data_IF_879465171175
#
_entry.id   IF_879465171175
#
_cell.length_a   1.000
_cell.length_b   1.000
_cell.length_c   1.000
_cell.angle_alpha   90.00
_cell.angle_beta   90.00
_cell.angle_gamma   90.00
#
_symmetry.space_group_name_H-M   'P 1'
#
loop_
_entity.id
_entity.type
_entity.pdbx_description
1 polymer ?
2 non-polymer ?
3 non-polymer ?
4 non-polymer ?
5 water ?
#
# COMPACT_ATOMS: atom_id res chain seq x y z
N UNK A 3 29.14 19.31 -1.16
CA UNK A 3 28.48 18.04 -0.89
C UNK A 3 27.37 17.78 -1.89
N UNK A 4 27.22 16.51 -2.25
CA UNK A 4 26.32 16.12 -3.33
C UNK A 4 25.77 14.72 -3.09
N UNK A 5 24.52 14.64 -2.65
CA UNK A 5 23.89 13.35 -2.41
C UNK A 5 22.63 13.18 -3.25
N UNK A 6 22.64 12.14 -4.06
CA UNK A 6 21.55 11.85 -4.96
C UNK A 6 21.10 10.42 -4.74
N UNK A 7 19.80 10.21 -4.62
CA UNK A 7 19.29 8.85 -4.51
C UNK A 7 18.81 8.37 -5.87
N UNK A 8 19.60 7.48 -6.47
CA UNK A 8 19.22 6.80 -7.71
C UNK A 8 18.53 5.47 -7.35
N UNK A 9 17.42 5.15 -7.99
CA UNK A 9 16.82 3.82 -7.85
C UNK A 9 16.68 3.14 -9.19
N UNK A 10 16.90 1.83 -9.20
CA UNK A 10 16.61 1.02 -10.36
C UNK A 10 15.88 -0.23 -9.87
N UNK A 11 14.69 -0.48 -10.40
CA UNK A 11 13.86 -1.59 -9.94
C UNK A 11 14.51 -2.94 -10.25
N UNK A 12 14.24 -3.96 -9.41
CA UNK A 12 14.82 -5.30 -9.63
C UNK A 12 14.10 -6.11 -10.71
N UNK A 13 12.92 -5.66 -11.13
CA UNK A 13 12.15 -6.38 -12.14
C UNK A 13 11.17 -5.43 -12.83
N UNK A 14 10.61 -5.86 -13.95
CA UNK A 14 9.59 -5.09 -14.63
C UNK A 14 8.36 -4.91 -13.74
N UNK A 15 7.68 -3.79 -13.87
CA UNK A 15 6.45 -3.53 -13.12
C UNK A 15 5.26 -3.45 -14.10
N UNK A 16 4.25 -4.26 -13.85
CA UNK A 16 3.00 -4.21 -14.60
C UNK A 16 1.94 -3.67 -13.64
N UNK A 17 1.45 -2.47 -13.88
CA UNK A 17 0.64 -1.77 -12.87
C UNK A 17 -0.60 -2.56 -12.47
N UNK A 18 -1.24 -3.23 -13.43
CA UNK A 18 -2.44 -4.01 -13.16
C UNK A 18 -2.13 -5.12 -12.14
N UNK A 19 -0.92 -5.65 -12.22
CA UNK A 19 -0.44 -6.72 -11.33
C UNK A 19 0.11 -6.17 -10.02
N UNK A 20 0.73 -4.99 -10.10
CA UNK A 20 1.55 -4.47 -9.01
C UNK A 20 0.84 -3.53 -8.03
N UNK A 21 -0.03 -2.66 -8.55
CA UNK A 21 -0.62 -1.59 -7.75
C UNK A 21 -2.11 -1.84 -7.49
N UNK A 22 -2.44 -2.10 -6.24
CA UNK A 22 -3.82 -2.26 -5.82
C UNK A 22 -4.22 -1.11 -4.93
N UNK A 23 -5.47 -1.12 -4.47
CA UNK A 23 -5.95 -0.13 -3.52
C UNK A 23 -6.67 -0.82 -2.37
N UNK A 24 -6.54 -0.26 -1.17
CA UNK A 24 -7.46 -0.60 -0.10
C UNK A 24 -8.83 -0.04 -0.45
N UNK A 25 -9.88 -0.62 0.12
CA UNK A 25 -11.22 -0.11 -0.12
C UNK A 25 -12.08 -0.47 1.07
N UNK A 26 -13.21 0.22 1.20
CA UNK A 26 -14.08 0.05 2.35
C UNK A 26 -15.51 -0.09 1.83
N UNK A 27 -15.69 -0.98 0.86
CA UNK A 27 -16.93 -1.03 0.09
C UNK A 27 -18.19 -1.19 0.95
N UNK A 28 -18.11 -1.94 2.04
CA UNK A 28 -19.31 -2.20 2.83
C UNK A 28 -19.75 -0.96 3.61
N UNK A 29 -18.94 0.10 3.60
CA UNK A 29 -19.38 1.37 4.17
C UNK A 29 -20.40 2.05 3.27
N UNK A 30 -20.56 1.52 2.06
CA UNK A 30 -21.31 2.20 1.02
C UNK A 30 -22.40 1.32 0.42
N UNK A 31 -23.41 1.96 -0.20
CA UNK A 31 -24.41 1.23 -0.99
C UNK A 31 -23.76 0.59 -2.21
N UNK A 32 -24.36 -0.50 -2.72
CA UNK A 32 -23.81 -1.14 -3.92
C UNK A 32 -23.72 -0.19 -5.13
N UNK A 33 -24.67 0.74 -5.24
CA UNK A 33 -24.63 1.73 -6.30
C UNK A 33 -23.38 2.59 -6.18
N UNK A 34 -23.09 3.02 -4.96
CA UNK A 34 -21.93 3.88 -4.72
C UNK A 34 -20.62 3.12 -4.89
N UNK A 35 -20.54 1.88 -4.40
CA UNK A 35 -19.25 1.22 -4.53
C UNK A 35 -19.03 0.69 -5.94
N UNK A 36 -20.09 0.45 -6.71
CA UNK A 36 -19.86 0.13 -8.13
C UNK A 36 -19.33 1.34 -8.90
N UNK A 37 -19.71 2.56 -8.50
CA UNK A 37 -19.14 3.76 -9.11
C UNK A 37 -17.65 3.91 -8.74
N UNK A 38 -17.30 3.58 -7.48
CA UNK A 38 -15.90 3.59 -7.06
C UNK A 38 -15.08 2.64 -7.93
N UNK A 39 -15.67 1.48 -8.22
CA UNK A 39 -14.99 0.47 -9.02
C UNK A 39 -14.85 0.94 -10.47
N UNK A 40 -15.87 1.64 -10.99
CA UNK A 40 -15.75 2.31 -12.29
C UNK A 40 -14.46 3.13 -12.36
N UNK A 41 -14.23 3.94 -11.33
CA UNK A 41 -13.06 4.81 -11.28
C UNK A 41 -11.76 4.03 -11.18
N UNK A 42 -11.78 2.95 -10.39
CA UNK A 42 -10.60 2.11 -10.25
C UNK A 42 -10.24 1.48 -11.58
N UNK A 43 -11.25 0.96 -12.28
CA UNK A 43 -11.02 0.31 -13.57
C UNK A 43 -10.49 1.29 -14.60
N UNK A 44 -10.95 2.54 -14.52
CA UNK A 44 -10.44 3.58 -15.43
C UNK A 44 -8.95 3.85 -15.22
N UNK A 45 -8.40 3.50 -14.06
CA UNK A 45 -6.95 3.61 -13.86
C UNK A 45 -6.18 2.40 -14.43
N UNK A 46 -6.90 1.39 -14.89
CA UNK A 46 -6.26 0.17 -15.38
C UNK A 46 -5.85 -0.78 -14.25
N UNK A 47 -6.49 -0.63 -13.09
CA UNK A 47 -6.14 -1.44 -11.91
C UNK A 47 -7.24 -2.44 -11.59
N UNK A 48 -6.94 -3.45 -10.77
CA UNK A 48 -7.92 -4.51 -10.48
C UNK A 48 -7.80 -5.14 -9.09
N UNK A 49 -6.70 -4.88 -8.39
CA UNK A 49 -6.46 -5.50 -7.07
C UNK A 49 -7.04 -4.64 -5.96
N UNK A 50 -7.83 -5.25 -5.06
CA UNK A 50 -8.36 -4.52 -3.90
C UNK A 50 -8.10 -5.28 -2.61
N UNK A 51 -7.93 -4.53 -1.52
CA UNK A 51 -7.75 -5.10 -0.18
C UNK A 51 -8.85 -4.61 0.74
N UNK A 52 -9.52 -5.55 1.40
CA UNK A 52 -10.71 -5.26 2.18
C UNK A 52 -10.61 -5.80 3.61
N UNK A 53 -11.04 -5.00 4.58
CA UNK A 53 -11.00 -5.38 5.99
C UNK A 53 -12.27 -6.13 6.41
N UNK A 54 -12.10 -7.20 7.18
CA UNK A 54 -13.21 -7.86 7.84
C UNK A 54 -12.98 -7.86 9.35
N UNK A 55 -13.93 -7.34 10.12
CA UNK A 55 -13.84 -7.40 11.57
C UNK A 55 -14.74 -8.49 12.12
N UNK A 56 -14.12 -9.43 12.82
CA UNK A 56 -14.83 -10.63 13.27
C UNK A 56 -16.04 -10.28 14.13
N UNK A 57 -15.86 -9.29 15.01
CA UNK A 57 -16.93 -8.85 15.90
C UNK A 57 -18.11 -8.22 15.16
N UNK A 58 -17.93 -7.86 13.89
CA UNK A 58 -19.03 -7.36 13.07
C UNK A 58 -19.69 -8.46 12.24
N UNK A 59 -18.93 -9.51 11.93
CA UNK A 59 -19.46 -10.62 11.13
C UNK A 59 -20.13 -11.68 11.99
N UNK A 60 -19.62 -11.87 13.20
CA UNK A 60 -20.21 -12.81 14.12
C UNK A 60 -20.51 -12.05 15.40
N UNK A 61 -21.77 -11.64 15.56
CA UNK A 61 -22.16 -10.71 16.62
C UNK A 61 -22.52 -11.40 17.93
N UNK A 62 -22.66 -12.72 17.86
CA UNK A 62 -22.77 -13.60 19.01
C UNK A 62 -22.35 -14.96 18.49
N UNK A 63 -22.07 -15.91 19.36
CA UNK A 63 -21.49 -17.17 18.90
C UNK A 63 -22.39 -17.87 17.90
N UNK A 64 -21.86 -18.11 16.70
CA UNK A 64 -22.58 -18.74 15.58
C UNK A 64 -23.84 -17.98 15.15
N UNK A 65 -23.86 -16.67 15.43
CA UNK A 65 -24.86 -15.76 14.86
C UNK A 65 -24.10 -14.84 13.91
N UNK A 66 -24.33 -14.99 12.61
CA UNK A 66 -23.54 -14.26 11.64
C UNK A 66 -24.32 -13.14 10.96
N UNK A 67 -23.59 -12.18 10.41
CA UNK A 67 -24.18 -11.10 9.63
C UNK A 67 -23.46 -11.05 8.29
N UNK A 68 -23.90 -11.86 7.33
CA UNK A 68 -23.11 -12.03 6.12
C UNK A 68 -23.82 -11.59 4.83
N UNK A 69 -25.04 -11.06 4.95
CA UNK A 69 -25.80 -10.72 3.74
C UNK A 69 -25.06 -9.70 2.87
N UNK A 70 -24.55 -8.63 3.48
CA UNK A 70 -23.83 -7.58 2.75
C UNK A 70 -22.52 -8.09 2.15
N UNK A 71 -21.82 -8.90 2.92
CA UNK A 71 -20.55 -9.47 2.45
C UNK A 71 -20.79 -10.44 1.31
N UNK A 72 -21.80 -11.32 1.45
CA UNK A 72 -22.16 -12.24 0.37
C UNK A 72 -22.40 -11.49 -0.95
N UNK A 73 -23.17 -10.41 -0.88
CA UNK A 73 -23.48 -9.62 -2.08
C UNK A 73 -22.23 -8.93 -2.63
N UNK A 74 -21.38 -8.42 -1.75
CA UNK A 74 -20.15 -7.77 -2.19
C UNK A 74 -19.23 -8.72 -2.94
N UNK A 75 -19.08 -9.93 -2.41
CA UNK A 75 -18.21 -10.92 -3.07
C UNK A 75 -18.75 -11.26 -4.48
N UNK A 76 -20.06 -11.38 -4.62
CA UNK A 76 -20.66 -11.59 -5.94
C UNK A 76 -20.37 -10.39 -6.83
N UNK A 77 -20.50 -9.18 -6.27
CA UNK A 77 -20.29 -7.95 -7.05
C UNK A 77 -18.83 -7.81 -7.49
N UNK A 78 -17.90 -8.16 -6.62
CA UNK A 78 -16.47 -8.09 -6.96
C UNK A 78 -16.12 -9.00 -8.14
N UNK A 79 -16.66 -10.22 -8.15
CA UNK A 79 -16.42 -11.12 -9.27
C UNK A 79 -17.11 -10.64 -10.54
N UNK A 80 -18.30 -10.08 -10.40
CA UNK A 80 -18.99 -9.49 -11.55
C UNK A 80 -18.22 -8.28 -12.13
N UNK A 81 -17.36 -7.65 -11.32
CA UNK A 81 -16.54 -6.55 -11.83
C UNK A 81 -15.10 -6.99 -12.12
N UNK A 82 -14.87 -8.30 -12.13
CA UNK A 82 -13.55 -8.87 -12.45
C UNK A 82 -12.42 -8.34 -11.56
N UNK A 83 -12.70 -8.03 -10.31
CA UNK A 83 -11.66 -7.56 -9.40
C UNK A 83 -10.94 -8.73 -8.73
N UNK A 84 -9.69 -8.52 -8.34
CA UNK A 84 -8.94 -9.54 -7.61
C UNK A 84 -8.81 -9.04 -6.17
N UNK A 85 -9.18 -9.87 -5.19
CA UNK A 85 -9.30 -9.32 -3.85
C UNK A 85 -8.48 -10.06 -2.79
N UNK A 86 -7.98 -9.31 -1.83
CA UNK A 86 -7.42 -9.90 -0.64
C UNK A 86 -8.23 -9.38 0.55
N UNK A 87 -8.70 -10.30 1.38
CA UNK A 87 -9.47 -9.94 2.57
C UNK A 87 -8.65 -10.26 3.81
N UNK A 88 -8.63 -9.37 4.78
CA UNK A 88 -8.04 -9.74 6.08
C UNK A 88 -9.12 -9.79 7.16
N UNK A 89 -8.96 -10.73 8.08
CA UNK A 89 -9.86 -10.86 9.22
C UNK A 89 -9.10 -10.43 10.46
N UNK A 90 -9.68 -9.52 11.25
CA UNK A 90 -9.01 -9.01 12.44
C UNK A 90 -10.03 -8.82 13.56
N UNK A 91 -9.55 -8.79 14.80
CA UNK A 91 -10.43 -8.57 15.94
C UNK A 91 -11.03 -9.86 16.49
N UNK A 92 -11.35 -9.85 17.78
CA UNK A 92 -12.01 -10.99 18.41
C UNK A 92 -13.50 -10.75 18.48
N UNK A 93 -14.29 -11.77 18.19
CA UNK A 93 -15.71 -11.75 18.52
C UNK A 93 -15.85 -11.75 20.03
N UNK A 94 -16.97 -11.23 20.54
CA UNK A 94 -17.16 -11.08 21.97
C UNK A 94 -17.05 -12.40 22.74
N UNK A 95 -17.50 -13.50 22.15
CA UNK A 95 -17.56 -14.76 22.87
C UNK A 95 -16.16 -15.40 23.04
N UNK A 96 -15.17 -14.86 22.36
CA UNK A 96 -13.88 -15.52 22.30
C UNK A 96 -12.72 -14.63 22.77
N UNK A 97 -12.99 -13.36 23.05
CA UNK A 97 -11.93 -12.40 23.30
C UNK A 97 -11.21 -12.66 24.63
N UNK A 98 -9.94 -12.25 24.70
CA UNK A 98 -9.16 -12.32 25.93
C UNK A 98 -9.33 -11.04 26.75
N UNK A 99 -10.15 -10.12 26.28
CA UNK A 99 -10.38 -8.87 26.98
C UNK A 99 -10.96 -9.10 28.38
N UNK A 100 -10.53 -8.31 29.37
CA UNK A 100 -11.19 -8.33 30.68
C UNK A 100 -12.64 -7.86 30.52
N UNK A 101 -13.50 -8.21 31.46
CA UNK A 101 -14.93 -7.93 31.30
C UNK A 101 -15.26 -6.46 31.08
N UNK A 102 -14.61 -5.57 31.82
CA UNK A 102 -14.97 -4.16 31.77
C UNK A 102 -14.08 -3.30 30.85
N UNK A 103 -13.32 -3.93 29.97
CA UNK A 103 -12.55 -3.18 28.98
C UNK A 103 -13.45 -2.56 27.93
N UNK A 104 -13.14 -1.33 27.52
CA UNK A 104 -13.89 -0.64 26.47
C UNK A 104 -13.52 -1.08 25.05
N UNK A 105 -12.44 -1.85 24.90
CA UNK A 105 -11.94 -2.22 23.57
C UNK A 105 -11.92 -3.73 23.37
N UNK A 106 -13.06 -4.38 23.60
CA UNK A 106 -13.16 -5.84 23.59
C UNK A 106 -12.55 -6.49 22.35
N UNK A 107 -12.76 -5.90 21.19
CA UNK A 107 -12.31 -6.50 19.93
C UNK A 107 -10.81 -6.35 19.67
N UNK A 108 -10.15 -5.50 20.47
CA UNK A 108 -8.74 -5.18 20.23
C UNK A 108 -7.80 -6.15 20.94
N UNK A 109 -8.40 -7.14 21.62
CA UNK A 109 -7.66 -8.22 22.26
C UNK A 109 -7.69 -9.46 21.35
N UNK A 110 -6.63 -10.28 21.40
CA UNK A 110 -6.63 -11.48 20.54
C UNK A 110 -7.56 -12.57 21.08
N UNK A 111 -7.88 -13.57 20.25
CA UNK A 111 -8.79 -14.61 20.75
C UNK A 111 -8.14 -15.54 21.76
N UNK A 112 -8.95 -16.08 22.66
CA UNK A 112 -8.53 -17.05 23.67
C UNK A 112 -8.01 -18.33 23.04
N UNK A 113 -8.59 -18.70 21.90
CA UNK A 113 -8.25 -19.95 21.23
C UNK A 113 -8.01 -19.67 19.75
N UNK A 114 -6.74 -19.74 19.30
CA UNK A 114 -6.43 -19.48 17.90
C UNK A 114 -7.17 -20.39 16.93
N UNK A 115 -7.51 -21.61 17.35
CA UNK A 115 -8.17 -22.57 16.46
C UNK A 115 -9.57 -22.13 16.09
N UNK A 116 -10.22 -21.39 16.98
CA UNK A 116 -11.56 -20.88 16.73
C UNK A 116 -11.53 -19.81 15.64
N UNK A 117 -10.58 -18.91 15.73
CA UNK A 117 -10.34 -17.90 14.69
C UNK A 117 -10.02 -18.57 13.37
N UNK A 118 -9.13 -19.56 13.41
CA UNK A 118 -8.71 -20.26 12.20
C UNK A 118 -9.91 -20.91 11.50
N UNK A 119 -10.81 -21.51 12.26
CA UNK A 119 -12.00 -22.13 11.66
C UNK A 119 -12.87 -21.09 10.95
N UNK A 120 -12.89 -19.86 11.45
CA UNK A 120 -13.66 -18.81 10.79
C UNK A 120 -13.01 -18.43 9.46
N UNK A 121 -11.69 -18.29 9.44
CA UNK A 121 -11.01 -17.98 8.17
C UNK A 121 -11.21 -19.12 7.16
N UNK A 122 -11.22 -20.36 7.64
CA UNK A 122 -11.49 -21.49 6.77
C UNK A 122 -12.93 -21.45 6.23
N UNK A 123 -13.88 -21.09 7.10
CA UNK A 123 -15.28 -20.97 6.68
C UNK A 123 -15.42 -19.91 5.60
N UNK A 124 -14.80 -18.75 5.82
CA UNK A 124 -14.88 -17.65 4.87
C UNK A 124 -14.27 -18.02 3.53
N UNK A 125 -13.11 -18.67 3.57
CA UNK A 125 -12.42 -19.08 2.35
C UNK A 125 -13.26 -20.08 1.57
N UNK A 126 -13.83 -21.05 2.28
CA UNK A 126 -14.66 -22.06 1.62
C UNK A 126 -15.94 -21.44 1.06
N UNK A 127 -16.47 -20.44 1.75
CA UNK A 127 -17.67 -19.74 1.31
C UNK A 127 -17.42 -18.86 0.08
N UNK A 128 -16.21 -18.32 -0.03
CA UNK A 128 -15.87 -17.38 -1.09
C UNK A 128 -14.66 -17.82 -1.90
N UNK A 129 -14.79 -18.86 -2.74
CA UNK A 129 -13.61 -19.38 -3.45
C UNK A 129 -13.01 -18.40 -4.46
N UNK A 130 -13.77 -17.37 -4.85
CA UNK A 130 -13.24 -16.37 -5.79
C UNK A 130 -12.18 -15.45 -5.18
N UNK A 131 -12.14 -15.37 -3.85
CA UNK A 131 -11.18 -14.49 -3.19
C UNK A 131 -9.75 -14.96 -3.49
N UNK A 132 -8.88 -14.03 -3.84
CA UNK A 132 -7.55 -14.37 -4.34
C UNK A 132 -6.56 -14.72 -3.23
N UNK A 133 -6.68 -14.07 -2.08
CA UNK A 133 -5.79 -14.33 -0.96
C UNK A 133 -6.44 -13.97 0.36
N UNK A 134 -6.00 -14.63 1.43
CA UNK A 134 -6.53 -14.40 2.77
C UNK A 134 -5.43 -13.93 3.69
N UNK A 135 -5.70 -12.86 4.44
CA UNK A 135 -4.68 -12.24 5.31
C UNK A 135 -5.06 -12.35 6.78
N UNK A 136 -4.08 -12.71 7.62
CA UNK A 136 -4.38 -13.12 8.99
C UNK A 136 -4.09 -12.01 10.00
N UNK A 137 -5.15 -11.43 10.56
CA UNK A 137 -5.08 -10.30 11.50
C UNK A 137 -4.53 -9.05 10.82
N UNK A 138 -4.21 -8.05 11.64
CA UNK A 138 -3.72 -6.77 11.12
C UNK A 138 -2.89 -6.07 12.18
N UNK A 139 -1.75 -5.52 11.78
CA UNK A 139 -0.85 -4.75 12.67
C UNK A 139 -0.75 -5.25 14.14
N UNK A 140 -0.34 -6.52 14.33
CA UNK A 140 -0.24 -7.07 15.70
C UNK A 140 0.88 -6.42 16.51
N UNK A 141 1.77 -5.65 15.88
CA UNK A 141 2.78 -4.91 16.63
C UNK A 141 2.22 -3.63 17.23
N UNK A 142 0.98 -3.29 16.88
CA UNK A 142 0.35 -2.06 17.37
C UNK A 142 -0.67 -2.36 18.46
N UNK A 143 -0.60 -1.64 19.58
CA UNK A 143 -1.46 -1.92 20.74
C UNK A 143 -2.94 -1.95 20.39
N UNK A 144 -3.38 -1.05 19.52
CA UNK A 144 -4.78 -0.95 19.15
C UNK A 144 -5.32 -2.16 18.41
N UNK A 145 -4.45 -3.08 17.99
CA UNK A 145 -4.93 -4.30 17.35
C UNK A 145 -4.59 -5.57 18.12
N UNK A 146 -3.75 -5.46 19.14
CA UNK A 146 -3.41 -6.62 19.95
C UNK A 146 -3.06 -6.21 21.37
N UNK A 147 -4.07 -6.13 22.23
CA UNK A 147 -3.91 -5.75 23.62
C UNK A 147 -3.62 -6.97 24.50
N UNK A 148 -2.95 -6.77 25.64
CA UNK A 148 -2.43 -5.50 26.16
C UNK A 148 -0.99 -5.21 25.79
N UNK A 149 -0.36 -6.10 25.05
CA UNK A 149 1.06 -5.98 24.76
C UNK A 149 1.38 -6.84 23.54
N UNK A 150 2.24 -6.35 22.65
CA UNK A 150 2.60 -7.11 21.46
C UNK A 150 3.14 -8.47 21.89
N UNK A 151 2.76 -9.52 21.15
CA UNK A 151 3.06 -10.88 21.57
C UNK A 151 3.42 -11.75 20.37
N UNK A 152 4.69 -11.71 19.95
CA UNK A 152 5.12 -12.44 18.74
C UNK A 152 4.75 -13.92 18.83
N UNK A 153 4.96 -14.53 19.98
CA UNK A 153 4.63 -15.93 20.21
C UNK A 153 3.14 -16.19 19.98
N UNK A 154 2.31 -15.33 20.56
CA UNK A 154 0.87 -15.42 20.39
C UNK A 154 0.44 -15.23 18.94
N UNK A 155 1.05 -14.28 18.24
CA UNK A 155 0.65 -14.06 16.86
C UNK A 155 1.14 -15.22 15.99
N UNK A 156 2.33 -15.75 16.27
CA UNK A 156 2.82 -16.90 15.51
C UNK A 156 1.87 -18.10 15.59
N UNK A 157 1.36 -18.36 16.78
CA UNK A 157 0.43 -19.48 16.97
C UNK A 157 -0.87 -19.23 16.21
N UNK A 158 -1.34 -17.98 16.23
CA UNK A 158 -2.54 -17.62 15.50
C UNK A 158 -2.32 -17.77 13.99
N UNK A 159 -1.18 -17.27 13.51
CA UNK A 159 -0.84 -17.38 12.09
C UNK A 159 -0.66 -18.85 11.68
N UNK A 160 0.02 -19.62 12.50
CA UNK A 160 0.19 -21.06 12.21
C UNK A 160 -1.14 -21.78 12.08
N UNK A 161 -2.01 -21.58 13.07
CA UNK A 161 -3.30 -22.23 13.09
C UNK A 161 -4.16 -21.83 11.88
N UNK A 162 -4.12 -20.55 11.53
CA UNK A 162 -4.87 -20.04 10.37
C UNK A 162 -4.33 -20.59 9.05
N UNK A 163 -3.01 -20.64 8.93
CA UNK A 163 -2.37 -21.12 7.72
C UNK A 163 -2.76 -22.57 7.44
N UNK A 164 -2.64 -23.41 8.46
CA UNK A 164 -3.03 -24.82 8.35
C UNK A 164 -4.50 -24.96 7.91
N UNK A 165 -5.38 -24.24 8.58
CA UNK A 165 -6.81 -24.32 8.25
C UNK A 165 -7.11 -23.82 6.83
N UNK A 166 -6.48 -22.71 6.44
CA UNK A 166 -6.74 -22.14 5.12
C UNK A 166 -6.23 -23.08 4.03
N UNK A 167 -5.13 -23.77 4.31
CA UNK A 167 -4.55 -24.68 3.31
C UNK A 167 -5.31 -25.98 3.22
N UNK A 168 -6.03 -26.34 4.28
CA UNK A 168 -6.92 -27.49 4.23
C UNK A 168 -8.09 -27.24 3.27
N UNK A 169 -8.60 -26.02 3.25
CA UNK A 169 -9.63 -25.61 2.29
C UNK A 169 -9.07 -25.53 0.87
N UNK A 170 -7.95 -24.84 0.71
CA UNK A 170 -7.28 -24.70 -0.58
C UNK A 170 -5.76 -24.63 -0.40
N UNK A 171 -5.05 -25.74 -0.68
CA UNK A 171 -3.60 -25.76 -0.44
C UNK A 171 -2.77 -24.88 -1.37
N UNK A 172 -3.36 -24.44 -2.49
CA UNK A 172 -2.60 -23.64 -3.44
C UNK A 172 -2.78 -22.14 -3.25
N UNK A 173 -3.79 -21.75 -2.49
CA UNK A 173 -4.08 -20.33 -2.34
C UNK A 173 -3.13 -19.66 -1.35
N UNK A 174 -2.58 -18.50 -1.72
CA UNK A 174 -1.64 -17.76 -0.86
C UNK A 174 -2.23 -17.39 0.51
N UNK A 175 -1.42 -17.56 1.55
CA UNK A 175 -1.77 -17.06 2.87
C UNK A 175 -0.89 -15.86 3.18
N UNK A 176 -1.51 -14.76 3.58
CA UNK A 176 -0.77 -13.53 3.80
C UNK A 176 -0.70 -13.25 5.30
N UNK A 177 0.50 -13.01 5.83
CA UNK A 177 0.56 -12.66 7.25
C UNK A 177 0.10 -11.20 7.44
N UNK A 178 -0.18 -10.84 8.68
CA UNK A 178 -0.70 -9.50 8.98
C UNK A 178 0.21 -8.40 8.47
N UNK A 179 -0.40 -7.36 7.92
CA UNK A 179 0.36 -6.17 7.59
C UNK A 179 0.90 -5.57 8.88
N UNK A 180 2.23 -5.54 9.04
CA UNK A 180 2.84 -4.93 10.22
C UNK A 180 2.79 -3.40 10.16
N UNK A 181 2.43 -2.73 11.26
CA UNK A 181 2.44 -1.27 11.26
C UNK A 181 3.86 -0.73 11.03
N UNK A 182 3.99 0.30 10.21
CA UNK A 182 5.28 0.95 9.92
C UNK A 182 6.28 -0.07 9.38
N UNK A 183 7.44 -0.22 10.02
CA UNK A 183 8.39 -1.26 9.58
C UNK A 183 8.44 -2.45 10.55
N UNK A 184 7.33 -2.66 11.28
CA UNK A 184 7.10 -3.76 12.23
C UNK A 184 7.70 -3.54 13.62
N UNK A 185 8.16 -2.32 13.92
CA UNK A 185 8.69 -1.97 15.24
C UNK A 185 7.67 -2.23 16.34
N UNK A 186 8.13 -2.75 17.47
CA UNK A 186 7.31 -2.89 18.67
C UNK A 186 7.78 -1.91 19.73
N UNK A 187 6.89 -1.58 20.69
CA UNK A 187 7.24 -0.66 21.78
C UNK A 187 8.44 -1.09 22.62
N UNK A 188 8.77 -2.38 22.66
CA UNK A 188 9.91 -2.83 23.45
C UNK A 188 11.23 -2.63 22.69
N UNK A 189 11.15 -2.03 21.51
CA UNK A 189 12.35 -1.75 20.74
C UNK A 189 12.81 -2.83 19.77
N UNK A 190 12.14 -3.99 19.76
CA UNK A 190 12.44 -5.02 18.75
C UNK A 190 11.50 -4.86 17.56
N UNK A 191 11.76 -5.57 16.47
CA UNK A 191 10.80 -5.58 15.38
C UNK A 191 10.05 -6.90 15.40
N UNK A 192 8.78 -6.87 15.02
CA UNK A 192 7.98 -8.09 14.95
C UNK A 192 8.59 -9.08 13.95
N UNK A 193 9.14 -8.56 12.84
CA UNK A 193 9.68 -9.46 11.82
C UNK A 193 10.85 -10.23 12.39
N UNK A 194 11.66 -9.55 13.19
CA UNK A 194 12.80 -10.23 13.78
C UNK A 194 12.35 -11.29 14.77
N UNK A 195 11.44 -10.91 15.66
CA UNK A 195 11.00 -11.83 16.71
C UNK A 195 10.33 -13.07 16.09
N UNK A 196 9.54 -12.85 15.04
CA UNK A 196 8.87 -13.95 14.36
C UNK A 196 9.88 -14.88 13.69
N UNK A 197 10.96 -14.30 13.15
CA UNK A 197 12.03 -15.08 12.55
C UNK A 197 12.66 -16.04 13.53
N UNK A 198 12.77 -15.61 14.79
CA UNK A 198 13.34 -16.47 15.82
C UNK A 198 12.40 -17.60 16.19
N UNK A 199 11.12 -17.38 15.94
CA UNK A 199 10.11 -18.40 16.22
C UNK A 199 9.92 -19.35 15.04
N UNK A 200 10.73 -19.17 13.99
CA UNK A 200 10.70 -20.07 12.86
C UNK A 200 9.49 -19.89 11.94
N UNK A 201 8.91 -18.69 11.96
CA UNK A 201 7.67 -18.40 11.24
C UNK A 201 7.82 -18.50 9.73
N UNK A 202 9.04 -18.31 9.22
CA UNK A 202 9.27 -18.42 7.79
C UNK A 202 8.98 -19.83 7.26
N UNK A 203 8.96 -20.83 8.15
CA UNK A 203 8.62 -22.18 7.73
C UNK A 203 7.15 -22.30 7.29
N UNK A 204 6.34 -21.31 7.65
CA UNK A 204 4.94 -21.33 7.24
C UNK A 204 4.76 -20.94 5.78
N UNK A 205 5.76 -20.27 5.21
CA UNK A 205 5.69 -19.83 3.83
C UNK A 205 4.58 -18.82 3.54
N UNK A 206 4.28 -17.94 4.48
CA UNK A 206 3.25 -16.93 4.22
C UNK A 206 3.88 -15.68 3.61
N UNK A 207 3.08 -14.92 2.88
CA UNK A 207 3.54 -13.64 2.34
C UNK A 207 3.75 -12.61 3.45
N UNK A 208 4.87 -11.92 3.40
CA UNK A 208 5.20 -10.93 4.41
C UNK A 208 4.75 -9.54 3.95
N UNK A 209 4.25 -8.73 4.87
CA UNK A 209 3.83 -7.41 4.46
C UNK A 209 3.87 -6.39 5.60
N UNK A 210 4.05 -5.12 5.25
CA UNK A 210 4.08 -4.06 6.25
C UNK A 210 3.55 -2.75 5.67
N UNK A 211 3.39 -1.77 6.54
CA UNK A 211 2.61 -0.57 6.24
C UNK A 211 3.48 0.64 6.54
N UNK A 212 4.42 0.95 5.64
CA UNK A 212 5.46 1.91 6.01
C UNK A 212 5.01 3.38 5.86
N UNK A 213 4.03 3.80 6.65
CA UNK A 213 3.62 5.21 6.64
C UNK A 213 4.77 6.06 7.17
N UNK A 214 5.08 7.17 6.50
CA UNK A 214 6.02 8.17 7.04
C UNK A 214 5.46 9.57 6.79
N UNK A 215 6.00 10.56 7.49
CA UNK A 215 5.53 11.93 7.36
C UNK A 215 5.64 12.48 5.94
N UNK A 216 6.84 12.36 5.37
CA UNK A 216 7.13 12.78 4.00
C UNK A 216 7.23 11.56 3.10
N UNK A 217 7.23 11.76 1.77
CA UNK A 217 7.27 10.55 0.93
C UNK A 217 8.55 9.75 1.15
N UNK A 218 9.65 10.43 1.46
CA UNK A 218 10.95 9.74 1.50
C UNK A 218 11.51 9.58 2.91
N UNK A 219 10.69 9.82 3.93
CA UNK A 219 11.14 9.73 5.31
C UNK A 219 10.29 10.55 6.26
N UNK A 220 10.69 10.63 7.53
CA UNK A 220 9.91 11.40 8.49
C UNK A 220 10.35 12.84 8.72
N UNK A 221 11.58 13.17 8.35
CA UNK A 221 12.09 14.55 8.49
C UNK A 221 12.88 14.94 7.25
N UNK A 222 12.84 16.24 6.89
CA UNK A 222 13.57 16.74 5.72
C UNK A 222 15.07 16.44 5.76
N UNK A 223 15.64 16.36 6.96
CA UNK A 223 17.06 16.09 7.15
C UNK A 223 17.35 14.60 7.34
N UNK A 224 16.31 13.77 7.25
CA UNK A 224 16.48 12.34 7.47
C UNK A 224 15.55 11.57 6.54
N UNK A 225 15.80 11.69 5.24
CA UNK A 225 14.97 11.01 4.25
C UNK A 225 15.47 9.57 4.07
N UNK A 226 15.15 8.69 5.01
CA UNK A 226 15.73 7.35 4.96
C UNK A 226 14.73 6.24 4.70
N UNK A 227 13.63 6.57 4.04
CA UNK A 227 12.64 5.57 3.67
C UNK A 227 13.26 4.46 2.82
N UNK A 228 14.00 4.85 1.79
CA UNK A 228 14.59 3.89 0.89
C UNK A 228 15.55 2.96 1.64
N UNK A 229 16.38 3.53 2.50
CA UNK A 229 17.33 2.76 3.29
C UNK A 229 16.62 1.72 4.19
N UNK A 230 15.55 2.14 4.86
CA UNK A 230 14.77 1.25 5.73
C UNK A 230 14.08 0.14 4.95
N UNK A 231 13.45 0.52 3.86
CA UNK A 231 12.72 -0.43 3.02
C UNK A 231 13.68 -1.47 2.46
N UNK A 232 14.84 -1.02 1.98
CA UNK A 232 15.82 -1.94 1.43
C UNK A 232 16.30 -2.92 2.50
N UNK A 233 16.52 -2.40 3.70
CA UNK A 233 17.04 -3.23 4.78
C UNK A 233 16.02 -4.29 5.18
N UNK A 234 14.77 -3.90 5.38
CA UNK A 234 13.78 -4.89 5.79
C UNK A 234 13.48 -5.88 4.64
N UNK A 235 13.43 -5.37 3.41
CA UNK A 235 13.13 -6.25 2.29
C UNK A 235 14.24 -7.28 2.07
N UNK A 236 15.49 -6.85 2.20
CA UNK A 236 16.61 -7.78 2.09
C UNK A 236 16.56 -8.86 3.17
N UNK A 237 16.20 -8.46 4.38
CA UNK A 237 16.14 -9.39 5.49
C UNK A 237 15.03 -10.41 5.25
N UNK A 238 13.91 -9.95 4.70
CA UNK A 238 12.79 -10.83 4.39
C UNK A 238 13.16 -11.84 3.29
N UNK A 239 13.80 -11.37 2.21
CA UNK A 239 14.26 -12.29 1.17
C UNK A 239 15.23 -13.31 1.75
N UNK A 240 16.15 -12.87 2.60
CA UNK A 240 17.13 -13.78 3.20
C UNK A 240 16.47 -14.86 4.05
N UNK A 241 15.31 -14.56 4.60
CA UNK A 241 14.56 -15.52 5.41
C UNK A 241 13.73 -16.43 4.52
N UNK A 242 13.71 -16.15 3.22
CA UNK A 242 13.04 -17.00 2.27
C UNK A 242 11.53 -16.83 2.17
N UNK A 243 11.03 -15.63 2.34
CA UNK A 243 9.59 -15.40 2.17
C UNK A 243 9.21 -15.60 0.70
N UNK A 244 7.99 -16.09 0.44
CA UNK A 244 7.55 -16.29 -0.93
C UNK A 244 7.34 -14.98 -1.70
N UNK A 245 7.01 -13.92 -0.98
CA UNK A 245 6.76 -12.62 -1.59
C UNK A 245 6.69 -11.55 -0.51
N UNK A 246 6.87 -10.31 -0.92
CA UNK A 246 6.74 -9.15 -0.04
C UNK A 246 5.72 -8.20 -0.63
N UNK A 247 4.68 -7.88 0.14
CA UNK A 247 3.72 -6.86 -0.23
C UNK A 247 3.84 -5.68 0.70
N UNK A 248 3.36 -4.51 0.27
CA UNK A 248 3.05 -3.47 1.23
C UNK A 248 1.55 -3.24 1.17
N UNK A 249 0.82 -3.66 2.20
CA UNK A 249 -0.64 -3.64 2.07
C UNK A 249 -1.31 -2.32 2.48
N UNK A 250 -0.51 -1.36 2.95
CA UNK A 250 -1.03 0.00 3.24
C UNK A 250 0.09 1.02 3.16
N UNK A 251 -0.21 2.18 2.57
CA UNK A 251 0.63 3.37 2.62
C UNK A 251 -0.21 4.53 2.07
N UNK A 252 0.14 5.76 2.38
CA UNK A 252 -0.63 6.90 1.86
C UNK A 252 -0.73 8.07 2.81
N UNK A 253 -1.48 9.10 2.40
CA UNK A 253 -1.62 10.34 3.18
C UNK A 253 -3.06 10.81 3.13
N UNK A 254 -3.46 11.50 4.18
CA UNK A 254 -4.79 12.06 4.30
C UNK A 254 -4.80 13.51 3.88
N UNK A 255 -5.85 13.93 3.17
CA UNK A 255 -6.03 15.33 2.81
C UNK A 255 -6.73 16.15 3.89
N UNK A 256 -6.88 15.61 5.10
CA UNK A 256 -7.70 16.29 6.12
C UNK A 256 -7.17 17.67 6.49
N UNK A 257 -8.05 18.49 7.04
CA UNK A 257 -7.72 19.89 7.32
C UNK A 257 -7.32 20.08 8.77
N UNK A 258 -7.51 19.04 9.58
CA UNK A 258 -7.11 19.09 10.97
C UNK A 258 -8.27 18.87 11.92
N UNK A 259 -8.02 18.97 13.23
CA UNK A 259 -6.73 19.32 13.83
C UNK A 259 -5.69 18.22 13.68
N UNK A 260 -4.42 18.60 13.69
CA UNK A 260 -3.34 17.65 13.44
C UNK A 260 -3.40 16.44 14.36
N UNK A 261 -3.37 15.26 13.75
CA UNK A 261 -3.24 14.03 14.51
C UNK A 261 -2.26 13.09 13.79
N UNK A 262 -1.03 13.05 14.30
CA UNK A 262 0.12 12.33 13.73
C UNK A 262 0.63 12.94 12.42
N UNK A 263 -0.26 13.08 11.44
CA UNK A 263 0.16 13.54 10.13
C UNK A 263 0.01 15.06 9.97
N UNK A 264 1.06 15.72 9.48
CA UNK A 264 0.98 17.15 9.18
C UNK A 264 -0.10 17.40 8.15
N UNK A 265 -0.70 18.59 8.19
CA UNK A 265 -1.77 18.95 7.28
C UNK A 265 -1.16 19.33 5.94
N UNK A 266 -1.57 18.65 4.87
CA UNK A 266 -1.04 18.91 3.54
C UNK A 266 -2.12 19.19 2.50
N UNK A 267 -3.37 18.84 2.80
CA UNK A 267 -4.50 19.13 1.90
C UNK A 267 -4.55 18.23 0.67
N UNK A 268 -5.48 18.52 -0.24
CA UNK A 268 -5.67 17.67 -1.43
C UNK A 268 -4.47 17.74 -2.38
N UNK A 269 -3.83 18.90 -2.48
CA UNK A 269 -2.67 19.04 -3.37
C UNK A 269 -1.41 18.37 -2.80
N UNK A 270 -1.21 18.52 -1.49
CA UNK A 270 -0.15 17.78 -0.84
C UNK A 270 -0.35 16.29 -0.96
N UNK A 271 -1.59 15.82 -0.79
CA UNK A 271 -1.87 14.40 -0.92
C UNK A 271 -1.47 13.90 -2.31
N UNK A 272 -1.84 14.64 -3.36
CA UNK A 272 -1.51 14.25 -4.72
C UNK A 272 0.01 14.17 -4.91
N UNK A 273 0.70 15.19 -4.44
CA UNK A 273 2.16 15.29 -4.52
C UNK A 273 2.83 14.10 -3.83
N UNK A 274 2.48 13.89 -2.56
CA UNK A 274 3.16 12.87 -1.75
C UNK A 274 2.89 11.45 -2.27
N UNK A 275 1.66 11.18 -2.66
CA UNK A 275 1.31 9.84 -3.15
C UNK A 275 2.11 9.51 -4.41
N UNK A 276 2.24 10.48 -5.30
CA UNK A 276 2.99 10.25 -6.55
C UNK A 276 4.48 10.01 -6.28
N UNK A 277 5.08 10.83 -5.41
CA UNK A 277 6.48 10.62 -5.10
C UNK A 277 6.71 9.26 -4.45
N UNK A 278 5.85 8.88 -3.50
CA UNK A 278 6.03 7.60 -2.80
C UNK A 278 5.83 6.43 -3.76
N UNK A 279 4.88 6.58 -4.69
CA UNK A 279 4.65 5.54 -5.69
C UNK A 279 5.89 5.33 -6.55
N UNK A 280 6.51 6.44 -6.97
CA UNK A 280 7.75 6.34 -7.76
C UNK A 280 8.82 5.57 -6.97
N UNK A 281 8.89 5.81 -5.67
CA UNK A 281 9.87 5.11 -4.83
C UNK A 281 9.54 3.63 -4.70
N UNK A 282 8.32 3.33 -4.27
CA UNK A 282 7.98 1.95 -3.94
C UNK A 282 7.96 1.06 -5.17
N UNK A 283 7.57 1.61 -6.32
CA UNK A 283 7.53 0.78 -7.53
C UNK A 283 8.94 0.45 -8.00
N UNK A 284 9.95 1.10 -7.42
CA UNK A 284 11.33 0.82 -7.81
C UNK A 284 12.08 0.05 -6.72
N UNK A 285 11.35 -0.38 -5.69
CA UNK A 285 11.93 -1.13 -4.58
C UNK A 285 11.47 -2.58 -4.68
N UNK A 286 11.94 -3.42 -3.76
CA UNK A 286 11.70 -4.86 -3.90
C UNK A 286 10.38 -5.30 -3.27
N UNK A 287 9.29 -4.77 -3.79
CA UNK A 287 7.93 -5.22 -3.45
C UNK A 287 7.35 -6.01 -4.63
N UNK A 288 6.58 -7.05 -4.36
CA UNK A 288 5.88 -7.76 -5.42
C UNK A 288 4.51 -7.14 -5.71
N UNK A 289 3.93 -6.52 -4.70
CA UNK A 289 2.63 -5.85 -4.83
C UNK A 289 2.46 -4.84 -3.71
N UNK A 290 1.87 -3.68 -4.01
CA UNK A 290 1.58 -2.70 -2.97
C UNK A 290 0.12 -2.22 -3.08
N UNK A 291 -0.44 -1.76 -1.96
CA UNK A 291 -1.84 -1.30 -1.92
C UNK A 291 -1.96 0.09 -1.31
N UNK A 292 -2.31 1.07 -2.13
CA UNK A 292 -2.52 2.42 -1.64
C UNK A 292 -3.70 2.49 -0.66
N UNK A 293 -3.56 3.24 0.44
CA UNK A 293 -4.69 3.55 1.32
C UNK A 293 -5.16 4.99 1.02
N UNK A 294 -6.35 5.20 0.45
CA UNK A 294 -7.35 4.18 0.18
C UNK A 294 -8.20 4.65 -0.99
N UNK A 295 -9.17 3.84 -1.45
CA UNK A 295 -9.91 4.19 -2.67
C UNK A 295 -10.81 5.42 -2.49
N UNK A 296 -11.52 5.50 -1.36
CA UNK A 296 -12.51 6.56 -1.19
C UNK A 296 -12.44 7.24 0.17
N UNK A 297 -12.75 8.53 0.18
CA UNK A 297 -13.04 9.25 1.42
C UNK A 297 -14.14 8.51 2.19
N UNK A 298 -14.24 8.74 3.49
CA UNK A 298 -15.22 8.03 4.32
C UNK A 298 -16.04 9.02 5.12
N UNK A 299 -17.22 8.60 5.58
CA UNK A 299 -18.07 9.52 6.33
C UNK A 299 -17.64 9.60 7.80
N UNK A 300 -18.50 10.16 8.63
CA UNK A 300 -18.09 10.50 9.99
C UNK A 300 -18.03 9.32 10.94
N UNK A 301 -18.28 8.10 10.44
CA UNK A 301 -17.95 6.91 11.20
C UNK A 301 -16.43 6.73 11.34
N UNK A 302 -15.67 7.36 10.45
CA UNK A 302 -14.21 7.31 10.53
C UNK A 302 -13.69 8.50 11.34
N UNK A 303 -12.49 8.36 11.90
CA UNK A 303 -11.82 9.48 12.56
C UNK A 303 -11.60 10.61 11.55
N UNK A 304 -11.37 11.81 12.05
CA UNK A 304 -11.19 12.99 11.20
C UNK A 304 -10.10 12.76 10.16
N UNK A 305 -8.96 12.23 10.58
CA UNK A 305 -7.87 11.99 9.64
C UNK A 305 -8.24 10.91 8.61
N UNK A 306 -8.84 9.82 9.09
CA UNK A 306 -9.15 8.67 8.24
C UNK A 306 -10.25 8.92 7.20
N UNK A 307 -10.94 10.05 7.31
CA UNK A 307 -11.99 10.38 6.34
C UNK A 307 -11.45 10.80 4.98
N UNK A 308 -10.18 11.19 4.91
CA UNK A 308 -9.70 11.87 3.70
C UNK A 308 -8.49 11.23 3.03
N UNK A 309 -8.34 9.91 3.17
CA UNK A 309 -7.26 9.19 2.48
C UNK A 309 -7.64 8.82 1.04
N UNK A 310 -8.87 9.11 0.64
CA UNK A 310 -9.38 8.63 -0.64
C UNK A 310 -8.69 9.15 -1.90
N UNK A 311 -8.65 8.30 -2.94
CA UNK A 311 -8.44 8.77 -4.31
C UNK A 311 -9.68 9.54 -4.74
N UNK A 312 -10.81 9.14 -4.16
CA UNK A 312 -12.12 9.65 -4.57
C UNK A 312 -12.79 10.36 -3.41
N UNK A 313 -13.61 11.37 -3.70
CA UNK A 313 -14.41 11.99 -2.65
C UNK A 313 -15.62 11.12 -2.33
N UNK A 314 -16.44 11.56 -1.40
CA UNK A 314 -17.58 10.77 -0.96
C UNK A 314 -18.56 10.45 -2.08
N UNK A 315 -18.64 11.33 -3.08
CA UNK A 315 -19.52 11.10 -4.22
C UNK A 315 -18.88 10.16 -5.24
N UNK A 316 -17.72 9.60 -4.89
CA UNK A 316 -16.95 8.70 -5.76
C UNK A 316 -16.45 9.43 -7.00
N UNK A 317 -16.20 10.73 -6.87
CA UNK A 317 -15.60 11.50 -7.95
C UNK A 317 -14.12 11.75 -7.69
N UNK A 318 -13.32 11.88 -8.75
CA UNK A 318 -11.87 12.07 -8.61
C UNK A 318 -11.47 13.25 -7.72
N UNK A 319 -10.51 13.02 -6.82
CA UNK A 319 -9.82 14.10 -6.12
C UNK A 319 -8.55 14.45 -6.93
N UNK A 320 -7.85 15.53 -6.58
CA UNK A 320 -6.59 15.82 -7.28
C UNK A 320 -5.60 14.63 -7.36
N UNK A 321 -5.50 13.82 -6.31
CA UNK A 321 -4.57 12.70 -6.35
C UNK A 321 -4.98 11.66 -7.42
N UNK A 322 -6.28 11.44 -7.60
CA UNK A 322 -6.72 10.53 -8.66
C UNK A 322 -6.31 11.06 -10.03
N UNK A 323 -6.61 12.33 -10.29
CA UNK A 323 -6.31 12.92 -11.59
C UNK A 323 -4.82 12.90 -11.86
N UNK A 324 -4.01 13.15 -10.82
CA UNK A 324 -2.57 13.09 -10.95
C UNK A 324 -2.08 11.65 -11.23
N UNK A 325 -2.58 10.69 -10.46
CA UNK A 325 -2.22 9.30 -10.66
C UNK A 325 -2.64 8.83 -12.06
N UNK A 326 -3.82 9.24 -12.49
CA UNK A 326 -4.30 8.92 -13.83
C UNK A 326 -3.34 9.44 -14.92
N UNK A 327 -2.88 10.69 -14.79
CA UNK A 327 -1.94 11.26 -15.76
C UNK A 327 -0.62 10.50 -15.76
N UNK A 328 -0.17 10.17 -14.56
CA UNK A 328 1.07 9.43 -14.34
C UNK A 328 1.05 8.07 -15.05
N UNK A 329 -0.02 7.31 -14.82
CA UNK A 329 -0.16 5.99 -15.42
C UNK A 329 -0.33 6.04 -16.93
N UNK A 330 -0.95 7.11 -17.43
CA UNK A 330 -1.09 7.26 -18.88
C UNK A 330 0.27 7.50 -19.53
N UNK A 331 1.12 8.26 -18.87
CA UNK A 331 2.45 8.52 -19.39
C UNK A 331 3.33 7.27 -19.33
N UNK A 332 3.28 6.52 -18.22
CA UNK A 332 4.10 5.31 -18.11
C UNK A 332 3.63 4.23 -19.07
N UNK A 333 2.33 4.18 -19.34
CA UNK A 333 1.76 3.06 -20.04
C UNK A 333 1.59 1.94 -19.02
N UNK A 334 1.12 0.78 -19.44
CA UNK A 334 0.77 -0.28 -18.49
C UNK A 334 1.94 -1.09 -17.89
N UNK A 335 3.12 -1.01 -18.50
CA UNK A 335 4.25 -1.84 -18.08
C UNK A 335 5.58 -1.12 -18.22
N UNK A 336 6.38 -1.17 -17.17
CA UNK A 336 7.68 -0.50 -17.18
C UNK A 336 8.81 -1.49 -16.93
N UNK A 337 9.87 -1.39 -17.72
CA UNK A 337 11.06 -2.21 -17.54
C UNK A 337 12.17 -1.35 -16.95
N UNK A 338 12.96 -1.92 -16.01
CA UNK A 338 14.04 -1.16 -15.35
C UNK A 338 15.04 -0.57 -16.35
N UNK A 339 15.48 0.64 -16.09
CA UNK A 339 16.48 1.29 -16.94
C UNK A 339 17.33 2.26 -16.12
N UNK A 340 18.19 3.00 -16.80
CA UNK A 340 19.02 4.00 -16.15
C UNK A 340 18.49 5.41 -16.45
N UNK A 341 18.75 6.35 -15.55
CA UNK A 341 18.42 7.74 -15.86
C UNK A 341 19.32 8.25 -16.98
N UNK A 342 18.93 9.36 -17.64
CA UNK A 342 19.82 9.90 -18.68
C UNK A 342 21.04 10.51 -18.02
N UNK A 343 22.08 10.73 -18.81
CA UNK A 343 23.27 11.43 -18.34
C UNK A 343 22.88 12.86 -17.92
N UNK A 344 23.28 13.25 -16.71
CA UNK A 344 22.98 14.59 -16.20
C UNK A 344 24.22 15.40 -15.88
N UNK A 345 24.09 16.71 -15.98
CA UNK A 345 25.08 17.66 -15.49
C UNK A 345 24.40 18.61 -14.49
N UNK A 346 24.97 18.69 -13.30
CA UNK A 346 24.49 19.56 -12.24
C UNK A 346 23.07 19.22 -11.78
N UNK A 347 22.76 17.93 -11.70
CA UNK A 347 21.54 17.49 -11.02
C UNK A 347 21.63 17.96 -9.57
N UNK A 348 20.59 18.64 -9.06
CA UNK A 348 20.65 19.27 -7.75
C UNK A 348 20.86 18.28 -6.61
N UNK A 349 21.60 18.73 -5.60
CA UNK A 349 21.75 17.99 -4.36
C UNK A 349 20.35 17.65 -3.80
N UNK A 350 20.20 16.46 -3.23
CA UNK A 350 18.93 16.02 -2.69
C UNK A 350 17.99 15.36 -3.71
N UNK A 351 18.42 15.29 -4.96
CA UNK A 351 17.55 14.75 -6.01
C UNK A 351 17.27 13.25 -5.84
N UNK A 352 16.06 12.86 -6.23
CA UNK A 352 15.70 11.46 -6.44
C UNK A 352 15.61 11.25 -7.95
N UNK A 353 16.05 10.09 -8.44
CA UNK A 353 16.26 9.88 -9.86
C UNK A 353 15.99 8.41 -10.20
N UNK A 354 15.00 8.15 -11.04
CA UNK A 354 14.58 6.78 -11.36
C UNK A 354 14.32 6.60 -12.85
N UNK A 355 14.94 5.58 -13.43
CA UNK A 355 14.82 5.34 -14.86
C UNK A 355 14.04 4.08 -15.22
N UNK A 356 13.23 4.19 -16.26
CA UNK A 356 12.39 3.10 -16.78
C UNK A 356 12.36 3.16 -18.30
N UNK A 357 11.95 2.05 -18.92
CA UNK A 357 11.57 2.01 -20.33
C UNK A 357 10.12 1.56 -20.45
N UNK A 358 9.31 2.20 -21.30
CA UNK A 358 7.91 1.75 -21.47
C UNK A 358 7.78 0.79 -22.63
N UNK A 359 6.54 0.40 -22.90
CA UNK A 359 6.28 -0.66 -23.87
C UNK A 359 6.64 -0.24 -25.28
N UNK A 360 6.50 1.03 -25.61
CA UNK A 360 6.85 1.50 -26.95
C UNK A 360 8.36 1.77 -27.09
N UNK A 361 9.12 1.48 -26.03
CA UNK A 361 10.56 1.59 -26.11
C UNK A 361 11.12 2.92 -25.67
N UNK A 362 10.26 3.91 -25.44
CA UNK A 362 10.73 5.21 -25.00
C UNK A 362 11.16 5.13 -23.54
N UNK A 363 12.15 5.93 -23.18
CA UNK A 363 12.58 6.01 -21.80
C UNK A 363 11.72 6.98 -21.01
N UNK A 364 11.61 6.69 -19.72
CA UNK A 364 10.89 7.51 -18.77
C UNK A 364 11.80 7.81 -17.60
N UNK A 365 12.00 9.09 -17.32
CA UNK A 365 12.80 9.48 -16.15
C UNK A 365 11.91 10.14 -15.12
N UNK A 366 11.96 9.65 -13.89
CA UNK A 366 11.20 10.22 -12.77
C UNK A 366 12.18 10.90 -11.84
N UNK A 367 11.90 12.15 -11.50
CA UNK A 367 12.86 12.92 -10.74
C UNK A 367 12.24 14.08 -10.00
N UNK A 368 12.91 14.46 -8.90
CA UNK A 368 12.51 15.63 -8.12
C UNK A 368 13.62 15.96 -7.12
N UNK A 369 13.55 17.14 -6.52
CA UNK A 369 14.45 17.51 -5.44
C UNK A 369 13.82 18.58 -4.58
N UNK A 370 14.02 18.48 -3.27
CA UNK A 370 13.44 19.44 -2.33
C UNK A 370 13.86 20.88 -2.61
N UNK A 371 15.04 21.08 -3.18
CA UNK A 371 15.52 22.43 -3.37
C UNK A 371 15.26 22.95 -4.79
N UNK A 372 14.55 22.17 -5.59
CA UNK A 372 14.20 22.56 -6.94
C UNK A 372 15.42 22.86 -7.79
N UNK A 373 15.27 23.76 -8.75
CA UNK A 373 16.40 24.20 -9.55
C UNK A 373 16.32 23.71 -10.98
N UNK A 374 17.46 23.30 -11.51
CA UNK A 374 17.58 23.02 -12.94
C UNK A 374 18.68 21.98 -13.17
N UNK A 375 18.53 21.19 -14.21
CA UNK A 375 19.54 20.19 -14.56
C UNK A 375 19.74 20.20 -16.07
N UNK A 376 20.96 19.96 -16.51
CA UNK A 376 21.24 19.87 -17.95
C UNK A 376 21.41 18.41 -18.37
N UNK A 377 20.80 18.03 -19.50
CA UNK A 377 20.99 16.70 -20.08
C UNK A 377 21.76 16.81 -21.39
N UNK A 378 23.08 16.63 -21.34
CA UNK A 378 23.96 16.91 -22.48
C UNK A 378 23.70 16.06 -23.73
N UNK A 379 23.20 14.84 -23.57
CA UNK A 379 23.11 13.95 -24.73
C UNK A 379 21.80 14.06 -25.53
N UNK A 380 20.90 14.95 -25.12
CA UNK A 380 19.56 14.99 -25.69
C UNK A 380 19.25 16.27 -26.45
N UNK A 381 18.53 16.16 -27.55
CA UNK A 381 18.12 17.33 -28.33
C UNK A 381 16.61 17.56 -28.30
N UNK A 382 15.86 16.51 -27.98
CA UNK A 382 14.41 16.60 -27.84
C UNK A 382 13.95 15.66 -26.72
N UNK A 383 12.96 16.10 -25.95
CA UNK A 383 12.28 15.23 -25.00
C UNK A 383 10.98 15.90 -24.63
N UNK A 384 10.10 15.17 -23.96
CA UNK A 384 8.84 15.74 -23.52
C UNK A 384 8.72 15.65 -22.00
N UNK A 385 8.49 16.80 -21.36
CA UNK A 385 8.37 16.87 -19.91
C UNK A 385 6.91 16.84 -19.45
N UNK A 386 6.60 15.97 -18.50
CA UNK A 386 5.24 15.89 -17.96
C UNK A 386 5.20 16.27 -16.48
N UNK A 387 4.27 17.14 -16.12
CA UNK A 387 3.99 17.46 -14.72
C UNK A 387 2.63 16.90 -14.34
N UNK A 388 2.62 15.73 -13.68
CA UNK A 388 1.34 15.09 -13.38
C UNK A 388 0.47 15.82 -12.35
N UNK A 389 1.04 16.71 -11.53
CA UNK A 389 0.22 17.48 -10.60
C UNK A 389 -0.56 18.58 -11.30
N UNK A 390 0.04 19.22 -12.30
CA UNK A 390 -0.64 20.30 -13.00
C UNK A 390 -1.25 19.84 -14.31
N UNK A 391 -0.73 18.74 -14.85
CA UNK A 391 -1.19 18.26 -16.15
C UNK A 391 -0.46 18.94 -17.29
N UNK A 392 0.52 19.78 -16.97
CA UNK A 392 1.22 20.52 -18.02
C UNK A 392 2.15 19.60 -18.79
N UNK A 393 2.12 19.69 -20.11
CA UNK A 393 3.04 18.91 -20.95
C UNK A 393 3.93 19.90 -21.69
N UNK A 394 5.25 19.74 -21.58
CA UNK A 394 6.17 20.72 -22.15
C UNK A 394 7.23 20.07 -23.03
N UNK A 395 7.14 20.28 -24.35
CA UNK A 395 8.24 19.83 -25.21
C UNK A 395 9.54 20.59 -24.89
N UNK A 396 10.63 19.86 -24.76
CA UNK A 396 11.94 20.44 -24.52
C UNK A 396 12.84 20.18 -25.71
N UNK A 397 13.61 21.18 -26.12
CA UNK A 397 14.53 21.02 -27.24
C UNK A 397 15.82 21.79 -27.03
N UNK A 398 16.87 21.40 -27.74
CA UNK A 398 18.14 22.11 -27.69
C UNK A 398 19.04 21.66 -28.83
N UNK A 399 20.02 22.47 -29.20
CA UNK A 399 20.92 22.06 -30.25
C UNK A 399 21.96 21.06 -29.73
N UNK A 400 22.32 21.17 -28.45
CA UNK A 400 23.40 20.34 -27.91
C UNK A 400 23.14 19.87 -26.47
N UNK A 401 21.88 19.72 -26.11
CA UNK A 401 21.55 19.33 -24.75
C UNK A 401 20.26 20.00 -24.31
N UNK A 402 19.63 19.44 -23.28
CA UNK A 402 18.38 19.98 -22.76
C UNK A 402 18.53 20.67 -21.40
N UNK A 403 17.81 21.77 -21.26
CA UNK A 403 17.62 22.46 -19.98
C UNK A 403 16.34 21.99 -19.32
N UNK A 404 16.44 21.36 -18.16
CA UNK A 404 15.25 20.79 -17.50
C UNK A 404 15.04 21.37 -16.09
N UNK A 405 13.87 21.99 -15.85
CA UNK A 405 13.61 22.49 -14.50
C UNK A 405 13.32 21.34 -13.54
N UNK A 406 13.81 21.44 -12.31
CA UNK A 406 13.59 20.44 -11.28
C UNK A 406 12.61 21.01 -10.24
N UNK A 407 11.65 20.20 -9.82
CA UNK A 407 10.67 20.62 -8.83
C UNK A 407 10.75 19.76 -7.57
N UNK A 408 10.15 20.23 -6.49
CA UNK A 408 10.05 19.47 -5.25
C UNK A 408 9.06 18.32 -5.45
N UNK A 409 8.23 18.44 -6.48
CA UNK A 409 7.24 17.43 -6.83
C UNK A 409 7.73 16.62 -8.02
N UNK A 410 7.20 15.41 -8.17
CA UNK A 410 7.59 14.51 -9.25
C UNK A 410 7.33 15.10 -10.63
N UNK A 411 8.32 15.02 -11.51
CA UNK A 411 8.09 15.23 -12.93
C UNK A 411 8.54 14.00 -13.71
N UNK A 412 8.06 13.87 -14.95
CA UNK A 412 8.38 12.73 -15.80
C UNK A 412 8.93 13.24 -17.12
N UNK A 413 10.13 12.79 -17.48
CA UNK A 413 10.69 13.13 -18.79
C UNK A 413 10.67 11.92 -19.69
N UNK A 414 10.05 12.07 -20.86
CA UNK A 414 10.01 10.98 -21.83
C UNK A 414 11.00 11.30 -22.95
N UNK A 415 11.92 10.37 -23.21
CA UNK A 415 13.06 10.62 -24.10
C UNK A 415 13.52 9.32 -24.76
N UNK A 416 14.42 9.45 -25.74
CA UNK A 416 14.91 8.29 -26.49
C UNK A 416 16.42 8.34 -26.73
#
# INVERSE_FOLDING_TARGET
GSHMEIQVLKAPRAVVWKDFLGVNAQFLWFSPERYNKQIDRLQDLGLEWVRLDLHWDRLETAEDQYQLASLDQLVKDLEARQLKSVFYLVGSARFITTAPFYSPFQDQYPPRDPEVFARRMAMLSQRYPSVAAWQVWNEPNLIGFWRPKADPEGYAKLLQASTIALRMVDPEKPVVSAGMAFFSEMPDGRTMFDALGHLGVESLGTIATYHPYTQLPEGNYPWNLDFVSHANQINRALRNAGVPAIWSTEWGWSAYKGPKELQDIIGVEGQADYVLRRLALMSALDYDRIFLFTLSDLDQRASVRDRDYGLLDLDANPKPVYLALQRFLKVTGPKLRPADPPVTEDLPDGSFSIGWTREDGRNVWLFWSARGGNVRLPKLKEATLHDPLSGKVTPLSGSDGLEVPVKSSLQMLVWE
#
